data_IF_988618775853
#
_entry.id   IF_988618775853
#
_cell.length_a   1.000
_cell.length_b   1.000
_cell.length_c   1.000
_cell.angle_alpha   90.00
_cell.angle_beta   90.00
_cell.angle_gamma   90.00
#
_symmetry.space_group_name_H-M   'P 1'
#
loop_
_entity.id
_entity.type
_entity.pdbx_description
1 polymer ?
#
# COMPACT_ATOMS: atom_id res chain seq x y z
N UNK A 1 9.92 19.76 26.70
CA UNK A 1 9.12 18.99 25.60
C UNK A 1 8.49 19.53 24.63
N UNK A 2 8.44 18.98 23.37
CA UNK A 2 7.24 19.06 22.46
C UNK A 2 6.09 19.18 22.77
N UNK A 3 5.35 20.27 22.33
CA UNK A 3 3.84 19.71 22.84
C UNK A 3 3.22 18.83 21.81
N UNK A 4 2.67 17.48 22.17
CA UNK A 4 2.36 17.05 21.21
C UNK A 4 1.16 17.92 20.09
N UNK A 5 1.15 17.38 18.44
CA UNK A 5 0.57 18.55 18.30
C UNK A 5 0.50 17.33 17.03
N UNK A 6 -1.39 16.84 16.75
CA UNK A 6 -1.54 15.67 16.24
C UNK A 6 -1.43 16.34 14.76
N UNK A 7 -1.68 17.37 14.41
CA UNK A 7 -2.08 18.12 13.17
C UNK A 7 -0.51 17.77 12.42
N UNK A 8 0.57 18.52 13.02
CA UNK A 8 2.11 17.98 12.38
C UNK A 8 1.46 16.33 12.14
N UNK A 9 1.54 15.29 12.69
CA UNK A 9 1.66 14.34 12.41
C UNK A 9 0.46 13.65 11.54
N UNK A 10 -0.29 13.91 11.05
CA UNK A 10 -1.19 14.30 9.99
C UNK A 10 -0.91 14.77 9.08
N UNK A 11 -0.44 15.66 9.38
CA UNK A 11 0.05 16.89 7.83
C UNK A 11 1.04 15.89 7.47
N UNK A 12 2.31 15.72 7.74
CA UNK A 12 3.54 14.60 7.70
C UNK A 12 3.40 13.83 6.51
N UNK A 13 1.83 12.68 6.77
CA UNK A 13 1.35 12.06 5.81
C UNK A 13 0.52 12.41 4.41
N UNK A 14 0.60 13.68 4.17
CA UNK A 14 0.23 14.12 3.38
C UNK A 14 0.99 14.33 2.34
N UNK A 15 2.51 14.43 2.25
CA UNK A 15 3.58 14.85 1.39
C UNK A 15 4.00 13.76 0.08
N UNK A 16 2.70 12.59 0.51
CA UNK A 16 3.24 11.50 0.08
C UNK A 16 2.32 10.75 -1.14
N UNK A 17 2.84 11.63 -2.56
CA UNK A 17 2.50 10.97 -3.41
C UNK A 17 2.85 9.90 -4.32
N UNK A 18 2.18 8.78 -4.27
CA UNK A 18 2.58 7.34 -4.74
C UNK A 18 3.22 7.68 -6.13
N UNK A 19 3.84 6.51 -6.88
CA UNK A 19 4.70 6.56 -8.06
C UNK A 19 3.68 6.76 -9.18
N UNK A 20 3.43 7.92 -10.02
CA UNK A 20 2.81 8.14 -11.40
C UNK A 20 2.97 7.58 -12.50
N UNK A 21 1.82 7.25 -13.31
CA UNK A 21 1.54 6.68 -14.27
C UNK A 21 3.26 7.13 -15.50
N UNK A 22 3.14 8.07 -15.62
CA UNK A 22 4.68 8.92 -16.26
C UNK A 22 5.66 9.17 -15.65
N UNK A 23 6.24 8.17 -14.29
CA UNK A 23 7.05 8.52 -13.66
C UNK A 23 7.94 6.74 -13.89
N UNK A 24 6.93 6.15 -14.52
CA UNK A 24 6.99 4.72 -15.29
C UNK A 24 7.80 4.92 -16.72
N UNK A 25 9.09 4.60 -16.87
CA UNK A 25 9.90 5.13 -18.37
C UNK A 25 9.16 3.79 -18.77
N UNK A 26 9.19 4.40 -20.54
CA UNK A 26 9.03 3.14 -21.69
C UNK A 26 9.73 2.87 -22.14
N UNK A 27 10.96 2.58 -21.63
CA UNK A 27 12.44 1.77 -21.78
C UNK A 27 11.73 0.87 -21.07
N UNK A 28 12.20 -0.14 -21.04
CA UNK A 28 12.38 -1.54 -20.56
C UNK A 28 13.74 -1.17 -19.30
N UNK A 29 13.42 -1.43 -18.18
CA UNK A 29 14.68 -1.07 -17.41
C UNK A 29 15.14 -2.64 -16.50
N UNK A 30 16.89 -2.52 -16.06
CA UNK A 30 17.16 -3.69 -15.38
C UNK A 30 16.78 -3.43 -13.66
N UNK A 31 16.91 -4.36 -13.10
CA UNK A 31 16.49 -4.48 -11.99
C UNK A 31 17.03 -3.60 -10.65
N UNK A 32 18.29 -3.73 -11.30
CA UNK A 32 18.95 -1.77 -10.08
C UNK A 32 18.27 -0.90 -10.70
N UNK A 33 17.67 -0.40 -11.60
CA UNK A 33 16.94 0.63 -12.14
C UNK A 33 15.85 0.86 -11.50
N UNK A 34 14.58 -0.39 -11.38
CA UNK A 34 13.38 -0.85 -10.63
C UNK A 34 13.74 -0.46 -9.27
N UNK A 35 14.90 -0.61 -8.80
CA UNK A 35 14.87 -0.59 -6.79
C UNK A 35 15.43 0.81 -6.74
N UNK A 36 16.32 1.46 -7.89
CA UNK A 36 16.54 3.41 -7.43
C UNK A 36 15.63 3.87 -7.75
N UNK A 37 14.62 3.64 -8.71
CA UNK A 37 13.21 4.39 -9.29
C UNK A 37 12.30 4.26 -7.94
N UNK A 38 11.84 3.04 -7.60
CA UNK A 38 11.18 2.47 -6.02
C UNK A 38 12.17 3.60 -4.98
N UNK A 39 13.54 3.52 -4.94
CA UNK A 39 13.33 4.02 -3.32
C UNK A 39 13.29 5.85 -3.73
N UNK A 40 13.61 6.35 -4.68
CA UNK A 40 13.90 7.80 -5.29
C UNK A 40 12.17 7.78 -5.09
N UNK A 41 11.38 7.16 -5.35
CA UNK A 41 9.59 7.54 -5.26
C UNK A 41 8.84 7.64 -3.49
N UNK A 42 9.34 6.14 -3.48
CA UNK A 42 8.90 5.83 -1.94
C UNK A 42 9.55 5.62 -0.84
N UNK A 43 10.93 6.49 -0.86
CA UNK A 43 11.69 6.76 0.49
C UNK A 43 11.04 7.78 1.78
N UNK A 44 9.86 8.52 1.22
CA UNK A 44 8.54 9.09 2.72
C UNK A 44 8.49 7.89 3.25
N UNK A 45 7.79 7.02 2.62
CA UNK A 45 6.91 5.47 3.39
C UNK A 45 8.44 4.63 4.11
N UNK A 46 9.40 4.99 4.47
CA UNK A 46 10.27 4.48 5.33
C UNK A 46 9.99 4.74 6.58
N UNK A 47 10.22 3.94 7.75
CA UNK A 47 10.26 4.14 9.13
C UNK A 47 11.08 4.79 9.97
N UNK A 48 12.62 4.14 8.94
CA UNK A 48 13.88 4.47 8.82
C UNK A 48 14.42 4.28 8.02
N UNK A 49 15.53 5.17 8.43
CA UNK A 49 16.39 5.77 7.00
C UNK A 49 17.13 4.37 6.20
N UNK A 50 17.75 3.48 7.37
CA UNK A 50 18.06 2.46 6.35
C UNK A 50 17.22 1.21 6.25
N UNK A 51 16.01 1.65 6.09
CA UNK A 51 14.79 1.05 5.70
C UNK A 51 14.58 0.46 4.08
N UNK A 52 14.68 -0.51 3.46
CA UNK A 52 14.91 -0.71 2.07
C UNK A 52 13.42 -0.66 1.39
N UNK A 53 13.13 -0.26 0.69
CA UNK A 53 12.03 0.28 0.20
C UNK A 53 11.75 -0.93 -0.93
N UNK A 54 12.61 -1.57 -1.57
CA UNK A 54 12.99 -2.55 -2.54
C UNK A 54 14.25 -3.30 -2.54
N UNK A 55 14.24 -4.75 -2.59
CA UNK A 55 15.43 -5.38 -2.52
C UNK A 55 15.56 -6.36 -3.72
N UNK A 56 16.41 -6.71 -4.20
CA UNK A 56 16.80 -7.72 -5.08
C UNK A 56 16.09 -9.20 -4.80
N UNK A 57 16.23 -9.63 -3.62
CA UNK A 57 15.89 -10.88 -3.27
C UNK A 57 13.93 -10.50 -3.11
N UNK A 58 13.64 -9.33 -2.71
CA UNK A 58 12.12 -9.09 -2.95
C UNK A 58 11.26 -9.23 -4.26
N UNK A 59 12.52 -8.46 -5.07
CA UNK A 59 11.77 -8.63 -6.45
C UNK A 59 11.91 -10.16 -7.30
N UNK A 60 12.81 -10.71 -6.77
CA UNK A 60 13.22 -12.06 -7.54
C UNK A 60 12.12 -12.91 -6.89
N UNK A 61 11.70 -12.49 -5.63
CA UNK A 61 10.61 -13.61 -4.96
C UNK A 61 9.27 -13.55 -5.63
N UNK A 62 9.00 -12.33 -5.86
CA UNK A 62 7.86 -11.86 -6.64
C UNK A 62 7.12 -12.60 -7.88
N UNK A 63 8.56 -12.55 -8.86
CA UNK A 63 8.90 -12.81 -10.28
C UNK A 63 8.91 -15.08 -9.54
N UNK A 64 9.46 -15.50 -9.01
CA UNK A 64 9.29 -17.02 -8.39
C UNK A 64 8.37 -17.26 -7.90
N UNK A 65 7.52 -16.48 -7.21
CA UNK A 65 6.24 -16.77 -6.87
C UNK A 65 4.88 -16.67 -7.82
N UNK A 66 5.19 -16.16 -8.98
CA UNK A 66 4.65 -15.77 -10.04
C UNK A 66 3.25 -14.47 -9.90
N UNK A 67 4.01 -13.62 -8.88
CA UNK A 67 2.69 -12.22 -8.94
C UNK A 67 3.64 -11.52 -9.85
N UNK A 68 4.16 -11.85 -11.35
CA UNK A 68 4.64 -11.03 -11.91
C UNK A 68 4.53 -11.69 -13.63
N UNK A 69 4.30 -10.94 -14.79
CA UNK A 69 4.46 -11.40 -15.89
C UNK A 69 5.91 -12.27 -16.26
N UNK A 70 6.40 -12.72 -17.26
CA UNK A 70 7.57 -13.62 -17.52
C UNK A 70 8.55 -12.57 -17.38
N UNK A 71 9.35 -12.41 -16.86
CA UNK A 71 10.75 -11.74 -17.29
C UNK A 71 11.50 -11.62 -18.73
N UNK A 72 11.28 -11.16 -19.44
CA UNK A 72 12.58 -11.26 -20.49
C UNK A 72 14.07 -10.48 -20.89
N UNK A 73 14.81 -11.17 -21.07
CA UNK A 73 16.34 -10.52 -20.99
C UNK A 73 16.66 -9.90 -19.49
N UNK A 74 16.25 -10.31 -18.67
CA UNK A 74 16.16 -9.47 -17.25
C UNK A 74 15.86 -8.02 -17.32
N UNK A 75 14.91 -7.82 -17.98
CA UNK A 75 14.63 -6.55 -17.82
C UNK A 75 12.95 -6.25 -17.59
N UNK A 76 12.49 -5.51 -16.62
CA UNK A 76 11.09 -4.82 -16.02
C UNK A 76 10.32 -4.10 -17.22
N UNK A 77 9.66 -3.96 -18.00
CA UNK A 77 8.73 -3.19 -18.85
C UNK A 77 7.29 -2.09 -17.57
N UNK A 78 6.82 -1.67 -18.10
CA UNK A 78 5.65 -0.83 -17.74
C UNK A 78 4.49 -1.13 -16.61
N UNK A 79 4.72 -2.54 -17.01
CA UNK A 79 3.32 -3.55 -16.50
C UNK A 79 4.09 -4.34 -15.49
N UNK A 80 5.34 -4.16 -15.74
CA UNK A 80 6.00 -5.06 -14.21
C UNK A 80 6.04 -4.22 -13.11
N UNK A 81 6.52 -2.76 -13.13
CA UNK A 81 6.33 -1.56 -12.16
C UNK A 81 5.47 -1.61 -11.66
N UNK A 82 4.10 -1.52 -12.52
CA UNK A 82 3.00 -1.53 -11.99
C UNK A 82 2.57 -2.37 -10.96
N UNK A 83 3.11 -3.55 -11.03
CA UNK A 83 2.59 -4.47 -10.83
C UNK A 83 3.48 -4.23 -9.31
N UNK A 84 4.98 -4.20 -9.39
CA UNK A 84 5.57 -4.26 -8.09
C UNK A 84 5.25 -3.31 -7.28
N UNK A 85 4.77 -1.76 -7.83
CA UNK A 85 3.94 -0.64 -6.95
C UNK A 85 2.86 -1.21 -6.36
N UNK A 86 1.75 -1.85 -7.17
CA UNK A 86 0.56 -2.51 -6.31
C UNK A 86 1.28 -3.74 -5.31
N UNK A 87 1.82 -4.79 -5.58
CA UNK A 87 2.70 -5.16 -4.52
C UNK A 87 3.19 -4.26 -3.74
N UNK A 88 3.66 -3.82 -3.30
CA UNK A 88 4.21 -2.61 -2.28
C UNK A 88 2.91 -2.22 -1.30
N UNK A 89 2.36 -1.61 -1.97
CA UNK A 89 0.87 -0.91 -1.43
C UNK A 89 0.34 -2.36 -0.36
N UNK A 90 0.02 -3.24 -1.13
CA UNK A 90 -0.70 -4.54 -0.70
C UNK A 90 0.08 -5.26 0.10
N UNK A 91 0.91 -5.27 0.28
CA UNK A 91 2.17 -6.68 0.65
C UNK A 91 2.26 -5.99 2.62
N UNK A 92 1.99 -4.71 3.14
CA UNK A 92 1.86 -4.62 4.42
C UNK A 92 0.36 -4.64 5.14
N UNK A 93 -0.53 -5.43 4.47
CA UNK A 93 -1.72 -5.56 5.10
C UNK A 93 -2.13 -7.08 4.59
N UNK A 94 -1.82 -7.47 3.00
CA UNK A 94 -2.34 -8.65 2.47
C UNK A 94 -1.48 -9.78 2.43
N UNK A 95 -1.25 -11.00 2.90
CA UNK A 95 -0.39 -12.20 2.44
C UNK A 95 -0.59 -12.17 0.78
N UNK A 96 1.11 -12.76 0.64
CA UNK A 96 1.40 -12.88 -0.96
C UNK A 96 0.67 -13.65 -1.55
N UNK A 97 0.08 -14.69 -0.57
CA UNK A 97 -1.04 -15.69 -1.23
C UNK A 97 -2.25 -15.49 -1.64
N UNK A 98 -2.85 -13.57 -0.67
CA UNK A 98 -4.15 -13.40 -0.94
C UNK A 98 -3.81 -12.33 -2.65
N UNK A 99 -2.57 -11.49 -2.71
CA UNK A 99 -2.08 -10.97 -3.55
C UNK A 99 -1.67 -11.44 -5.03
N UNK A 100 -1.04 -12.75 -4.90
CA UNK A 100 -1.27 -13.48 -5.77
C UNK A 100 -2.86 -13.97 -6.96
N UNK A 101 -3.39 -13.79 -5.90
CA UNK A 101 -5.29 -14.97 -6.27
C UNK A 101 -6.01 -13.18 -6.79
N UNK A 102 -5.40 -12.32 -6.45
CA UNK A 102 -5.91 -11.20 -7.23
C UNK A 102 -5.46 -10.50 -8.81
N UNK A 103 -3.80 -11.29 -8.52
CA UNK A 103 -2.78 -10.74 -10.12
C UNK A 103 -3.34 -12.36 -10.85
N UNK A 104 -4.03 -13.24 -9.77
CA UNK A 104 -3.55 -14.25 -11.19
C UNK A 104 -4.39 -13.80 -12.98
N UNK A 105 -5.75 -13.98 -12.66
CA UNK A 105 -6.30 -13.20 -14.22
C UNK A 105 -5.87 -12.42 -14.71
N UNK A 106 -5.22 -11.09 -14.17
CA UNK A 106 -3.85 -10.28 -14.77
C UNK A 106 -3.69 -10.70 -15.45
N UNK A 107 -2.49 -11.79 -14.70
CA UNK A 107 -0.70 -12.11 -15.36
C UNK A 107 -1.08 -13.09 -16.38
N UNK A 108 -2.36 -14.05 -16.48
CA UNK A 108 -3.06 -14.58 -17.24
C UNK A 108 -3.57 -14.12 -18.70
N UNK A 109 -3.80 -12.86 -18.52
CA UNK A 109 -4.18 -12.60 -19.94
C UNK A 109 -3.13 -12.05 -20.75
N UNK A 110 -2.18 -11.29 -19.83
CA UNK A 110 -0.66 -10.72 -20.14
C UNK A 110 0.47 -12.20 -20.71
N UNK A 111 -0.66 -13.63 -20.23
CA UNK A 111 0.91 -14.36 -20.51
C UNK A 111 -0.01 -15.11 -21.73
N UNK A 112 -1.33 -14.91 -22.05
CA UNK A 112 -1.84 -15.02 -23.95
C UNK A 112 -2.04 -14.14 -24.78
N UNK A 113 -1.29 -13.10 -24.38
CA UNK A 113 -1.16 -11.75 -25.50
C UNK A 113 -2.37 -11.49 -25.58
N UNK A 114 -3.45 -11.70 -24.44
CA UNK A 114 -4.92 -10.89 -24.12
C UNK A 114 -4.22 -9.38 -23.88
N UNK A 115 -5.76 -8.36 -24.37
CA UNK A 115 -5.56 -6.57 -24.07
C UNK A 115 -5.96 -6.99 -22.38
N UNK A 116 -5.53 -6.33 -21.35
CA UNK A 116 -5.71 -5.91 -19.83
C UNK A 116 -5.86 -4.34 -19.69
N UNK A 117 -6.24 -3.46 -19.59
CA UNK A 117 -6.40 -2.65 -18.83
C UNK A 117 -5.84 -2.37 -17.47
N UNK A 118 -4.88 -2.55 -17.37
CA UNK A 118 -3.57 -2.04 -15.96
C UNK A 118 -3.20 -0.86 -16.16
N UNK A 119 -3.16 -0.42 -17.21
CA UNK A 119 -3.05 1.15 -16.99
C UNK A 119 -3.80 1.88 -16.24
N UNK A 120 -5.72 1.75 -16.70
CA UNK A 120 -6.53 2.29 -16.16
C UNK A 120 -6.96 2.02 -14.96
N UNK A 121 -6.32 0.62 -14.45
CA UNK A 121 -6.63 0.38 -13.22
C UNK A 121 -5.73 1.03 -12.50
N UNK A 122 -4.64 1.13 -12.57
CA UNK A 122 -3.47 1.57 -11.89
C UNK A 122 -3.96 3.22 -11.63
N UNK A 123 -3.82 3.63 -12.54
CA UNK A 123 -4.74 5.26 -12.93
C UNK A 123 -6.01 5.72 -11.52
N UNK A 124 -6.82 4.62 -11.65
CA UNK A 124 -8.38 4.34 -10.66
C UNK A 124 -7.51 4.35 -9.36
N UNK A 125 -6.43 3.14 -9.36
CA UNK A 125 -6.24 3.35 -7.89
C UNK A 125 -5.42 4.63 -7.33
N UNK A 126 -4.39 4.97 -8.32
CA UNK A 126 -3.58 6.50 -7.68
C UNK A 126 -4.68 7.54 -7.20
N UNK A 127 -6.21 7.99 -7.81
CA UNK A 127 -7.51 8.69 -7.77
C UNK A 127 -8.11 8.07 -6.60
N UNK A 128 -7.42 6.65 -5.97
CA UNK A 128 -8.70 6.06 -4.89
C UNK A 128 -7.47 6.74 -3.63
N UNK A 129 -6.06 6.56 -4.39
CA UNK A 129 -5.13 6.77 -2.86
C UNK A 129 -5.56 8.30 -2.80
N UNK A 130 -5.45 8.81 -3.60
CA UNK A 130 -5.61 10.36 -3.15
C UNK A 130 -6.60 10.91 -2.25
N UNK A 131 -7.97 10.25 -2.82
CA UNK A 131 -9.18 10.32 -2.17
C UNK A 131 -8.92 9.81 -1.01
N UNK A 132 -8.59 8.99 -0.62
CA UNK A 132 -8.03 8.21 0.97
C UNK A 132 -7.39 9.43 1.75
N UNK A 133 -6.26 9.68 0.83
CA UNK A 133 -5.11 10.87 1.75
C UNK A 133 -6.19 12.15 1.79
N UNK A 134 -6.95 12.47 1.51
CA UNK A 134 -7.95 13.70 1.80
C UNK A 134 -9.03 13.18 2.92
N UNK A 135 -9.15 11.88 2.73
CA UNK A 135 -10.17 11.44 3.59
C UNK A 135 -9.50 11.16 5.04
N UNK A 136 -8.47 10.53 4.86
CA UNK A 136 -7.67 10.48 5.99
C UNK A 136 -7.41 11.78 6.73
N UNK A 137 -7.35 13.35 6.53
CA UNK A 137 -6.66 14.38 7.35
C UNK A 137 -8.45 14.47 8.20
N UNK A 138 -9.59 14.34 7.60
CA UNK A 138 -10.44 14.86 8.32
C UNK A 138 -10.66 13.33 9.16
N UNK A 139 -10.70 12.04 9.37
CA UNK A 139 -11.21 11.04 9.81
C UNK A 139 -10.17 11.12 10.88
N UNK A 140 -8.69 11.43 11.11
CA UNK A 140 -7.93 11.60 11.82
C UNK A 140 -7.80 12.01 12.87
N UNK A 141 -8.23 13.48 12.58
CA UNK A 141 -8.64 14.73 13.43
C UNK A 141 -10.01 14.40 14.07
N UNK A 142 -11.36 13.80 13.40
CA UNK A 142 -12.09 13.06 14.41
C UNK A 142 -12.00 12.16 15.25
N UNK A 143 -11.02 10.81 15.34
CA UNK A 143 -10.56 10.05 15.64
C UNK A 143 -10.04 10.85 17.05
N UNK A 144 -8.98 12.00 16.81
CA UNK A 144 -8.36 12.75 18.22
C UNK A 144 -9.12 13.48 18.90
N UNK A 145 -10.18 14.45 18.37
CA UNK A 145 -11.07 14.89 19.23
C UNK A 145 -11.46 13.68 19.99
N UNK A 146 -12.23 12.46 19.44
CA UNK A 146 -12.92 11.62 20.56
C UNK A 146 -11.89 11.24 21.24
N UNK A 147 -11.04 10.85 20.87
CA UNK A 147 -10.37 10.00 22.23
C UNK A 147 -9.89 11.61 22.88
N UNK A 148 -9.42 12.88 22.82
CA UNK A 148 -9.08 13.96 23.75
C UNK A 148 -10.75 13.85 24.38
N UNK A 149 -11.88 13.44 24.27
CA UNK A 149 -13.33 13.62 25.07
C UNK A 149 -13.22 12.89 25.85
N UNK A 150 -12.90 11.25 25.62
CA UNK A 150 -13.05 10.59 26.75
C UNK A 150 -11.84 10.44 27.65
N UNK A 151 -10.86 11.10 27.45
CA UNK A 151 -9.98 11.72 28.36
C UNK A 151 -10.53 12.29 29.36
N UNK A 152 -10.71 13.42 28.97
CA UNK A 152 -11.36 14.69 29.79
C UNK A 152 -12.61 14.15 30.63
N UNK A 153 -13.22 13.52 29.88
CA UNK A 153 -14.38 12.77 30.76
C UNK A 153 -14.18 11.44 31.77
N UNK A 154 -13.10 11.56 32.10
CA UNK A 154 -12.28 10.27 32.79
C UNK A 154 -11.81 10.89 33.83
N UNK A 155 -11.56 10.31 35.12
CA UNK A 155 -10.51 9.73 36.07
C UNK A 155 -9.16 10.85 35.88
N UNK A 156 -9.05 11.13 36.90
CA UNK A 156 -7.91 12.43 36.85
C UNK A 156 -6.34 11.48 36.68
N UNK A 157 -6.60 10.21 36.24
CA UNK A 157 -5.39 9.20 36.33
C UNK A 157 -4.98 9.78 34.65
N UNK A 158 -5.75 9.98 33.74
CA UNK A 158 -5.77 9.84 32.13
C UNK A 158 -4.69 11.03 32.49
N UNK A 159 -3.95 10.76 31.16
CA UNK A 159 -2.95 12.30 30.62
C UNK A 159 -2.47 11.76 29.10
N UNK A 160 -1.51 12.93 28.84
CA UNK A 160 -0.63 12.91 27.62
C UNK A 160 -0.53 11.48 27.29
N UNK A 161 0.04 10.27 28.19
CA UNK A 161 0.35 8.89 27.75
C UNK A 161 -0.86 8.09 27.22
N UNK A 162 -1.57 8.31 28.25
CA UNK A 162 -3.07 7.39 27.73
C UNK A 162 -3.96 7.95 26.12
N UNK A 163 -3.65 9.41 25.96
CA UNK A 163 -4.17 9.75 24.86
C UNK A 163 -3.43 9.35 23.60
N UNK A 164 -1.97 9.10 23.35
CA UNK A 164 -1.51 9.13 22.63
C UNK A 164 -1.29 7.11 22.77
N UNK A 165 -1.40 6.57 23.53
CA UNK A 165 -1.60 5.06 23.53
C UNK A 165 -3.28 4.82 22.94
N UNK A 166 -4.27 5.55 23.04
CA UNK A 166 -4.95 5.41 22.84
C UNK A 166 -5.41 6.19 21.33
N UNK A 167 -5.01 6.63 20.61
CA UNK A 167 -4.49 7.18 19.30
C UNK A 167 -3.87 6.17 18.40
N UNK A 168 -2.75 5.46 19.14
CA UNK A 168 -2.17 4.06 18.49
C UNK A 168 -3.49 3.03 18.43
N UNK A 169 -3.60 2.58 19.21
CA UNK A 169 -5.00 2.07 19.36
C UNK A 169 -6.20 2.27 18.05
N UNK A 170 -6.33 3.23 18.15
CA UNK A 170 -7.66 3.58 17.56
C UNK A 170 -7.41 4.13 15.78
N UNK A 171 -6.04 3.81 15.71
CA UNK A 171 -5.11 3.93 14.24
C UNK A 171 -5.06 2.27 13.43
N UNK A 172 -4.93 1.39 14.48
CA UNK A 172 -4.69 0.31 13.98
C UNK A 172 -5.94 -0.74 14.11
N UNK A 173 -6.45 -0.20 14.84
CA UNK A 173 -8.21 -1.10 15.23
C UNK A 173 -8.63 -0.63 13.69
N UNK A 174 -8.49 0.99 13.24
CA UNK A 174 -9.03 0.89 11.53
C UNK A 174 -8.32 0.36 10.96
N UNK A 175 -7.42 0.03 10.74
CA UNK A 175 -6.16 -0.97 9.32
C UNK A 175 -6.70 -2.05 9.81
N UNK A 176 -6.60 -2.43 11.09
CA UNK A 176 -7.30 -4.22 11.37
C UNK A 176 -8.76 -4.37 10.57
N UNK A 177 -9.93 -3.34 10.99
CA UNK A 177 -10.98 -3.27 10.28
C UNK A 177 -10.96 -3.74 8.62
N UNK A 178 -10.14 -2.59 7.68
CA UNK A 178 -9.96 -2.76 6.68
C UNK A 178 -9.52 -3.88 5.72
N UNK A 179 -8.27 -4.52 6.85
CA UNK A 179 -7.81 -5.61 6.40
C UNK A 179 -8.49 -6.60 6.57
N UNK A 180 -9.31 -7.00 7.29
CA UNK A 180 -9.68 -7.63 7.67
C UNK A 180 -11.15 -7.60 6.62
N UNK A 181 -11.71 -7.05 6.42
CA UNK A 181 -12.52 -6.65 4.72
C UNK A 181 -12.01 -7.02 3.62
N UNK A 182 -10.76 -6.48 3.41
CA UNK A 182 -10.28 -6.84 2.11
C UNK A 182 -9.61 -8.09 1.70
N UNK A 183 -9.43 -9.30 2.90
CA UNK A 183 -9.19 -10.94 3.15
C UNK A 183 -10.99 -11.12 2.52
N UNK A 184 -11.79 -10.42 3.30
CA UNK A 184 -13.29 -11.19 2.84
C UNK A 184 -13.58 -11.01 1.60
N UNK A 185 -13.44 -10.05 0.95
CA UNK A 185 -13.55 -9.58 -0.28
C UNK A 185 -12.91 -10.69 -1.07
N UNK A 186 -11.31 -10.91 -0.71
CA UNK A 186 -10.85 -11.83 -1.75
C UNK A 186 -11.46 -13.12 -1.33
N UNK A 187 -11.83 -13.36 -0.11
CA UNK A 187 -12.54 -14.98 0.12
C UNK A 187 -13.30 -15.31 -0.30
N UNK A 188 -14.42 -14.53 -0.49
CA UNK A 188 -15.95 -14.26 -1.21
C UNK A 188 -15.75 -13.82 -3.67
N UNK A 189 -15.01 -12.79 -3.17
CA UNK A 189 -15.32 -12.29 -4.65
C UNK A 189 -14.03 -13.30 -5.80
N UNK A 190 -12.53 -13.27 -5.48
CA UNK A 190 -11.73 -13.58 -6.26
C UNK A 190 -10.90 -15.28 -5.35
N UNK A 191 -11.27 -15.76 -4.74
CA UNK A 191 -11.64 -17.74 -4.12
C UNK A 191 -12.26 -18.65 -4.94
N UNK A 192 -13.45 -17.88 -5.95
CA UNK A 192 -14.31 -18.72 -6.25
C UNK A 192 -14.08 -18.73 -8.10
N UNK A 193 -12.97 -17.97 -8.19
CA UNK A 193 -12.23 -18.16 -9.63
C UNK A 193 -11.32 -19.25 -9.43
N UNK A 194 -11.03 -20.35 -8.30
CA UNK A 194 -10.22 -21.23 -8.57
C UNK A 194 -11.34 -22.91 -8.42
N UNK A 195 -12.22 -22.48 -8.43
CA UNK A 195 -13.80 -23.59 -8.09
C UNK A 195 -14.42 -24.04 -9.44
N UNK A 196 -14.09 -23.39 -10.24
CA UNK A 196 -14.97 -24.01 -11.70
C UNK A 196 -13.66 -25.28 -12.11
N UNK A 197 -13.68 -26.16 -11.80
CA UNK A 197 -13.15 -27.44 -13.04
C UNK A 197 -14.55 -28.06 -13.37
#
# INVERSE_FOLDING_TARGET
MNNFDIDNYINSQKSSTNINLDDFPEIDLYMDQVIQLFESKLNYTKRNEDDKILTKTMINNYAKGNLLMKIKNKKYTKEHMILIGLIYNLKGALSLTDIKTMFDPIIESFSKDEDYPLYDIYESFLKIYDSNLENFDISSKNISNHVNELIKNKDERLGDFEEKFLLVCAFVSMSNLYRRMSEKLIDECFSELKGGK
#
